data_IF_582971291104
#
_entry.id   IF_582971291104
#
_cell.length_a   1.000
_cell.length_b   1.000
_cell.length_c   1.000
_cell.angle_alpha   90.00
_cell.angle_beta   90.00
_cell.angle_gamma   90.00
#
_symmetry.space_group_name_H-M   'P 1'
#
loop_
_entity.id
_entity.type
_entity.pdbx_description
1 polymer ?
#
# COMPACT_ATOMS: atom_id res chain seq x y z
N UNK A 1 -20.24 -3.43 3.43
CA UNK A 1 -18.90 -4.28 3.34
C UNK A 1 -18.91 -5.45 2.11
N UNK A 2 -20.14 -5.98 1.93
CA UNK A 2 -20.49 -6.40 0.43
C UNK A 2 -20.58 -6.12 -0.64
N UNK A 3 -22.16 -4.86 -0.68
CA UNK A 3 -21.78 -3.92 -2.02
C UNK A 3 -20.47 -3.54 -2.25
N UNK A 4 -19.52 -2.96 -1.25
CA UNK A 4 -18.40 -2.31 -1.65
C UNK A 4 -17.25 -3.42 -2.35
N UNK A 5 -17.47 -4.35 -1.27
CA UNK A 5 -16.39 -5.89 -2.36
C UNK A 5 -17.36 -6.50 -3.52
N UNK A 6 -18.36 -6.42 -3.74
CA UNK A 6 -19.44 -6.60 -5.35
C UNK A 6 -18.33 -5.18 -6.14
N UNK A 7 -18.91 -4.07 -5.80
CA UNK A 7 -17.91 -3.22 -6.68
C UNK A 7 -16.65 -3.03 -6.88
N UNK A 8 -15.95 -3.58 -6.01
CA UNK A 8 -14.33 -4.15 -6.40
C UNK A 8 -13.77 -5.30 -7.16
N UNK A 9 -14.94 -6.23 -7.42
CA UNK A 9 -15.03 -7.17 -8.36
C UNK A 9 -14.15 -8.18 -7.64
N UNK A 10 -14.75 -9.06 -6.00
CA UNK A 10 -13.74 -9.69 -5.27
C UNK A 10 -14.43 -11.26 -5.83
N UNK A 11 -13.97 -12.28 -5.65
CA UNK A 11 -14.19 -13.26 -6.44
C UNK A 11 -15.23 -13.65 -5.23
N UNK A 12 -15.56 -13.69 -3.86
CA UNK A 12 -16.21 -14.16 -2.68
C UNK A 12 -16.75 -13.23 -2.07
N UNK A 13 -17.93 -12.29 -2.26
CA UNK A 13 -18.23 -11.02 -1.93
C UNK A 13 -18.96 -11.70 -0.21
N UNK A 14 -19.59 -12.91 -0.19
CA UNK A 14 -20.07 -13.34 1.06
C UNK A 14 -19.34 -13.94 2.29
N UNK A 15 -18.09 -13.87 1.77
CA UNK A 15 -17.11 -14.13 2.93
C UNK A 15 -15.68 -13.31 3.23
N UNK A 16 -15.90 -11.80 1.98
CA UNK A 16 -15.42 -10.57 2.50
C UNK A 16 -15.20 -10.27 4.18
N UNK A 17 -13.90 -10.10 4.29
CA UNK A 17 -13.52 -9.56 5.42
C UNK A 17 -12.99 -7.94 5.36
N UNK A 18 -14.04 -7.00 6.39
CA UNK A 18 -13.55 -5.71 6.40
C UNK A 18 -14.33 -5.45 7.52
N UNK A 19 -14.47 -4.30 7.70
CA UNK A 19 -14.65 -2.90 9.23
C UNK A 19 -14.76 -1.59 8.40
N UNK A 20 -15.88 -1.31 8.94
CA UNK A 20 -15.90 0.83 8.67
C UNK A 20 -14.83 0.91 9.38
N UNK A 21 -14.34 2.33 8.94
CA UNK A 21 -13.52 3.02 9.56
C UNK A 21 -13.85 4.47 9.18
N UNK A 22 -13.67 5.67 10.56
CA UNK A 22 -13.69 7.05 10.59
C UNK A 22 -13.66 7.71 9.16
N UNK A 23 -11.94 7.00 8.51
CA UNK A 23 -11.59 7.27 7.33
C UNK A 23 -10.58 6.73 6.74
N UNK A 24 -9.82 6.79 5.16
CA UNK A 24 -9.18 6.07 5.09
C UNK A 24 -7.61 6.38 5.55
N UNK A 25 -7.32 7.35 6.22
CA UNK A 25 -6.40 7.03 7.08
C UNK A 25 -6.14 5.88 7.58
N UNK A 26 -7.31 6.06 8.95
CA UNK A 26 -7.48 4.22 9.48
C UNK A 26 -7.89 3.37 8.57
N UNK A 27 -8.50 3.20 7.83
CA UNK A 27 -8.16 1.81 6.86
C UNK A 27 -6.83 1.87 6.28
N UNK A 28 -5.99 2.85 5.80
CA UNK A 28 -5.02 2.36 5.15
C UNK A 28 -3.88 1.75 6.45
N UNK A 29 -4.04 2.48 8.21
CA UNK A 29 -3.17 1.74 8.96
C UNK A 29 -3.79 0.07 9.17
N UNK A 30 -4.91 0.34 9.36
CA UNK A 30 -5.04 -0.90 9.48
C UNK A 30 -4.83 -2.58 8.23
N UNK A 31 -5.23 -1.85 7.28
CA UNK A 31 -4.66 -2.72 6.26
C UNK A 31 -2.87 -2.99 5.99
N UNK A 32 -1.93 -1.74 6.70
CA UNK A 32 -1.06 -1.99 6.80
C UNK A 32 -0.49 -2.82 8.12
N UNK A 33 -1.28 -2.84 8.79
CA UNK A 33 -0.85 -3.68 10.24
C UNK A 33 -0.72 -5.06 9.82
N UNK A 34 -1.97 -5.16 9.03
CA UNK A 34 -1.70 -6.64 8.33
C UNK A 34 -1.06 -7.38 7.70
N UNK A 35 -0.38 -6.12 6.72
CA UNK A 35 0.83 -6.63 6.20
C UNK A 35 2.01 -6.93 7.52
N UNK A 36 2.24 -5.96 7.81
CA UNK A 36 3.09 -5.93 9.01
C UNK A 36 3.26 -7.17 9.73
N UNK A 37 1.98 -7.77 10.05
CA UNK A 37 1.85 -8.98 11.17
C UNK A 37 1.75 -10.17 9.91
N UNK A 38 1.66 -10.45 8.92
CA UNK A 38 2.18 -11.09 7.73
C UNK A 38 2.97 -11.20 7.63
N UNK A 39 3.79 -10.10 7.04
CA UNK A 39 5.34 -9.83 6.90
C UNK A 39 6.20 -10.15 8.28
N UNK A 40 6.14 -10.30 9.13
CA UNK A 40 7.02 -10.34 10.43
C UNK A 40 6.95 -11.96 10.72
N UNK A 41 6.28 -12.40 10.63
CA UNK A 41 6.03 -13.75 10.75
C UNK A 41 6.74 -15.07 9.55
N UNK A 42 7.06 -13.89 8.73
CA UNK A 42 7.74 -14.59 7.93
C UNK A 42 9.04 -13.94 7.81
N UNK A 43 9.70 -13.10 8.60
CA UNK A 43 10.80 -12.15 8.80
C UNK A 43 11.33 -12.42 10.69
N UNK A 44 10.87 -13.14 11.22
CA UNK A 44 11.17 -13.16 12.54
C UNK A 44 12.88 -13.40 12.92
N UNK A 45 13.04 -14.89 11.53
CA UNK A 45 13.82 -15.53 11.30
C UNK A 45 15.47 -14.09 10.61
N UNK A 46 14.97 -13.39 10.48
CA UNK A 46 16.19 -12.49 9.66
C UNK A 46 16.66 -11.10 10.30
N UNK A 47 15.95 -10.86 11.13
CA UNK A 47 16.13 -9.31 12.12
C UNK A 47 16.15 -8.19 11.00
N UNK A 48 15.79 -8.26 9.96
CA UNK A 48 15.66 -6.84 9.72
C UNK A 48 14.78 -6.24 9.62
N UNK A 49 14.95 -4.84 9.56
CA UNK A 49 13.63 -3.74 9.37
C UNK A 49 12.46 -3.69 8.14
N UNK A 50 11.21 -4.00 8.63
CA UNK A 50 10.51 -4.01 7.15
C UNK A 50 10.80 -2.33 6.63
N UNK A 51 10.55 -2.62 5.06
CA UNK A 51 10.13 -1.25 4.36
C UNK A 51 8.95 -1.33 3.38
N UNK A 52 7.83 -0.24 3.04
CA UNK A 52 6.89 0.08 2.52
C UNK A 52 7.58 0.89 1.03
N UNK A 53 7.02 0.67 0.17
CA UNK A 53 7.09 1.06 -0.88
C UNK A 53 5.55 2.19 -0.91
N UNK A 54 5.92 3.18 -1.18
CA UNK A 54 4.85 4.49 -1.70
C UNK A 54 5.16 5.36 -2.99
N UNK A 55 4.13 5.90 -3.35
CA UNK A 55 4.02 7.27 -3.58
C UNK A 55 4.15 8.31 -2.79
N UNK A 56 4.68 9.80 -2.74
CA UNK A 56 5.03 10.67 -2.17
C UNK A 56 3.79 11.29 -1.79
N UNK A 57 2.67 11.09 -2.53
CA UNK A 57 1.51 12.37 -2.09
C UNK A 57 0.67 12.49 -0.80
N UNK A 58 0.63 11.05 -0.56
CA UNK A 58 -0.40 11.06 0.91
C UNK A 58 0.62 11.06 2.47
N UNK A 59 -0.02 12.10 3.13
CA UNK A 59 0.77 11.89 4.58
C UNK A 59 0.58 10.84 5.53
N UNK A 60 -0.81 10.00 5.04
CA UNK A 60 -1.05 8.49 5.91
C UNK A 60 -0.29 7.69 5.69
N UNK A 61 1.10 7.61 4.68
CA UNK A 61 1.92 6.68 4.87
C UNK A 61 3.17 7.02 5.71
N UNK A 62 4.06 8.46 6.12
CA UNK A 62 4.47 8.51 6.78
C UNK A 62 4.19 8.12 8.23
N UNK A 63 3.31 9.13 8.35
CA UNK A 63 2.05 8.37 9.72
C UNK A 63 2.49 7.00 9.95
N UNK A 64 1.77 5.98 9.30
CA UNK A 64 2.09 4.56 9.35
C UNK A 64 3.57 4.33 10.31
N UNK A 65 4.50 4.51 8.68
CA UNK A 65 6.18 4.24 8.95
C UNK A 65 6.68 4.79 10.35
N UNK A 66 6.73 6.07 10.59
CA UNK A 66 6.74 6.22 11.73
C UNK A 66 6.55 6.03 12.80
N UNK A 67 4.70 5.17 13.34
CA UNK A 67 4.41 4.92 14.43
C UNK A 67 4.66 3.07 14.65
N UNK A 68 4.99 2.69 13.19
CA UNK A 68 5.15 1.11 13.48
C UNK A 68 6.55 0.64 13.15
N UNK A 69 7.67 1.15 12.89
CA UNK A 69 8.65 0.88 13.17
C UNK A 69 9.76 0.80 11.78
N UNK A 70 8.42 1.32 10.47
CA UNK A 70 8.76 0.67 8.92
C UNK A 70 9.44 1.76 8.33
N UNK A 71 10.20 0.66 7.98
CA UNK A 71 11.25 2.32 6.68
C UNK A 71 10.48 2.45 5.51
N UNK A 72 10.41 4.20 5.54
CA UNK A 72 9.67 4.43 4.13
C UNK A 72 10.52 4.38 3.20
N UNK A 73 9.94 3.90 1.92
CA UNK A 73 10.45 4.10 0.39
C UNK A 73 9.56 4.59 -0.67
N UNK A 74 9.81 6.07 -0.50
CA UNK A 74 9.46 6.80 -1.52
C UNK A 74 9.91 6.85 -2.95
N UNK A 75 8.95 6.55 -4.35
CA UNK A 75 9.43 7.01 -5.03
C UNK A 75 9.37 8.26 -6.08
N UNK A 76 10.34 8.84 -6.03
CA UNK A 76 10.06 10.40 -6.47
C UNK A 76 9.78 10.57 -7.86
N UNK A 77 8.74 11.42 -7.64
CA UNK A 77 7.68 11.94 -8.55
C UNK A 77 8.73 13.00 -9.86
N UNK A 78 8.61 13.02 -11.09
CA UNK A 78 9.21 14.02 -11.50
C UNK A 78 8.17 14.57 -12.72
N UNK A 79 8.28 15.84 -13.08
CA UNK A 79 7.11 16.51 -14.19
C UNK A 79 6.36 15.93 -15.37
N UNK A 80 7.53 14.86 -15.69
CA UNK A 80 6.64 14.01 -16.38
C UNK A 80 6.51 12.66 -16.38
N UNK A 81 6.68 12.08 -14.85
CA UNK A 81 5.93 10.94 -14.82
C UNK A 81 5.13 11.55 -13.33
N UNK A 82 4.40 11.93 -13.15
CA UNK A 82 3.42 12.06 -12.02
C UNK A 82 2.91 11.30 -11.91
N UNK A 83 2.74 9.66 -12.01
CA UNK A 83 2.38 8.85 -11.28
C UNK A 83 3.51 7.75 -11.24
N UNK A 84 3.24 6.39 -9.82
CA UNK A 84 3.94 5.87 -9.87
C UNK A 84 4.48 4.64 -11.15
N UNK A 85 5.71 4.74 -11.02
CA UNK A 85 5.93 3.58 -12.29
C UNK A 85 6.65 2.20 -11.94
N UNK A 86 5.76 0.97 -12.46
CA UNK A 86 6.22 -0.61 -11.76
C UNK A 86 7.59 -0.64 -12.40
N UNK A 87 8.12 -0.49 -13.04
CA UNK A 87 9.21 -0.27 -13.43
C UNK A 87 10.40 0.17 -12.28
N UNK A 88 10.39 1.11 -12.07
CA UNK A 88 10.55 1.57 -11.03
C UNK A 88 10.69 1.28 -9.13
N UNK A 89 9.02 0.84 -9.18
CA UNK A 89 9.03 -0.15 -8.04
C UNK A 89 9.85 -1.27 -7.76
N UNK A 90 9.82 -2.15 -9.21
CA UNK A 90 10.88 -2.85 -9.27
C UNK A 90 12.25 -2.96 -8.94
N UNK A 91 12.84 -2.09 -8.71
CA UNK A 91 14.29 -1.51 -8.30
C UNK A 91 14.24 -0.96 -6.65
N UNK A 92 13.18 -1.10 -5.96
CA UNK A 92 13.01 -0.57 -5.04
C UNK A 92 12.17 -1.61 -3.99
N UNK A 93 12.16 -2.60 -4.85
CA UNK A 93 11.72 -3.98 -4.32
C UNK A 93 12.80 -4.98 -3.81
N UNK A 94 12.52 -4.90 -2.56
CA UNK A 94 13.78 -5.75 -1.82
C UNK A 94 13.11 -6.68 -0.77
N UNK A 95 14.23 -8.28 -0.10
CA UNK A 95 13.72 -8.87 0.79
C UNK A 95 13.11 -8.32 2.08
N UNK A 96 12.86 -7.11 1.94
CA UNK A 96 12.02 -6.66 3.39
C UNK A 96 11.34 -5.57 3.31
N UNK A 97 10.82 -5.62 1.63
CA UNK A 97 9.42 -4.98 1.23
C UNK A 97 8.24 -5.91 1.73
N UNK A 98 7.47 -4.90 2.50
CA UNK A 98 6.37 -5.66 3.38
C UNK A 98 4.87 -5.37 2.55
N UNK A 99 5.29 -4.88 1.46
CA UNK A 99 4.07 -3.98 0.17
C UNK A 99 5.11 -3.23 -0.42
N UNK A 100 3.84 -2.62 -1.40
CA UNK A 100 4.00 -1.78 -2.52
C UNK A 100 2.47 -1.04 -2.35
N UNK A 101 2.53 0.16 -2.34
CA UNK A 101 1.30 0.93 -2.18
C UNK A 101 1.44 1.94 -3.34
N UNK A 102 0.21 1.44 -4.36
CA UNK A 102 -0.50 2.58 -5.08
C UNK A 102 -1.42 3.49 -4.72
N UNK A 103 -1.64 4.90 -5.09
CA UNK A 103 -2.72 5.47 -4.99
C UNK A 103 -3.40 5.51 -6.35
N UNK A 104 -4.67 5.39 -5.94
CA UNK A 104 -5.45 5.36 -7.37
C UNK A 104 -6.41 6.46 -6.92
N UNK A 105 -5.91 7.38 -8.13
CA UNK A 105 -6.63 9.09 -7.69
C UNK A 105 -5.86 9.91 -7.07
N UNK A 106 -4.37 10.41 -7.48
CA UNK A 106 -3.24 11.08 -6.53
C UNK A 106 -4.15 12.00 -6.67
N UNK A 107 -3.94 12.76 -5.48
CA UNK A 107 -4.55 13.93 -4.83
C UNK A 107 -4.15 15.61 -5.97
N UNK A 108 -3.03 15.64 -6.05
CA UNK A 108 -2.68 16.35 -6.77
C UNK A 108 -2.92 16.49 -8.02
N UNK A 109 -2.97 15.48 -8.94
CA UNK A 109 -3.24 15.34 -10.23
C UNK A 109 -4.13 14.70 -10.62
N UNK A 110 -5.23 14.29 -9.64
CA UNK A 110 -6.08 13.26 -10.64
C UNK A 110 -5.73 12.20 -11.68
N UNK A 111 -4.77 11.70 -11.37
CA UNK A 111 -3.78 10.80 -12.18
C UNK A 111 -4.00 9.33 -11.83
N UNK A 112 -4.42 8.46 -12.10
CA UNK A 112 -4.41 7.16 -11.31
C UNK A 112 -3.36 6.12 -12.24
N UNK A 113 -2.64 4.96 -11.35
CA UNK A 113 -1.41 4.11 -11.46
C UNK A 113 -2.34 3.55 -12.62
N UNK A 114 -1.97 2.44 -13.90
CA UNK A 114 -2.28 1.31 -14.37
C UNK A 114 -2.16 0.20 -13.56
N UNK A 115 -3.15 0.50 -12.36
CA UNK A 115 -3.54 -1.07 -11.73
C UNK A 115 -3.58 -2.25 -12.92
N UNK A 116 -2.82 -3.04 -13.59
CA UNK A 116 -3.19 -4.25 -14.37
C UNK A 116 -3.46 -5.43 -13.09
N UNK A 117 -5.06 -5.45 -12.87
CA UNK A 117 -5.14 -6.45 -12.51
C UNK A 117 -4.93 -7.77 -13.22
N UNK A 118 -3.76 -8.80 -12.33
CA UNK A 118 -3.82 -9.55 -12.70
C UNK A 118 -4.80 -10.50 -12.45
N UNK A 119 -5.71 -10.85 -13.54
CA UNK A 119 -6.09 -12.18 -13.03
C UNK A 119 -5.72 -13.87 -13.36
#
# INVERSE_FOLDING_TARGET
>A
MRMLSDSWSFPDSRHTLGCSTIGSSEAAMLGRLALKCSGCKKREVQGNQPNLICDPVQICWHKFCRYCDVKLCEIPLDDHHLIMNAKEVLKHVDENTIGVVTTLGITYFCKQIALMFLR
#
